data_IF_591802492481
#
_entry.id   IF_591802492481
#
_cell.length_a   1.000
_cell.length_b   1.000
_cell.length_c   1.000
_cell.angle_alpha   90.00
_cell.angle_beta   90.00
_cell.angle_gamma   90.00
#
_symmetry.space_group_name_H-M   'P 1'
#
loop_
_entity.id
_entity.type
_entity.pdbx_description
1 polymer ?
#
# COMPACT_ATOMS: atom_id res chain seq x y z
N UNK A 1 17.62 18.01 -40.07
CA UNK A 1 17.62 17.95 -39.06
C UNK A 1 16.21 17.42 -37.88
N UNK A 2 16.52 15.93 -37.89
CA UNK A 2 15.23 15.22 -37.65
C UNK A 2 15.41 15.23 -35.94
N UNK A 3 14.75 15.56 -35.44
CA UNK A 3 14.43 15.63 -34.26
C UNK A 3 13.69 14.34 -33.62
N UNK A 4 14.55 13.29 -33.38
CA UNK A 4 13.80 11.94 -32.73
C UNK A 4 13.10 12.50 -31.55
N UNK A 5 12.14 12.82 -30.80
CA UNK A 5 11.01 12.95 -30.23
C UNK A 5 11.62 11.45 -29.24
N UNK A 6 12.67 11.47 -28.37
CA UNK A 6 12.45 10.08 -27.26
C UNK A 6 11.42 10.48 -26.35
N UNK A 7 10.21 9.57 -26.93
CA UNK A 7 8.96 9.57 -25.99
C UNK A 7 10.08 8.86 -25.04
N UNK A 8 10.20 9.17 -23.88
CA UNK A 8 10.19 8.54 -22.54
C UNK A 8 9.30 7.68 -22.15
N UNK A 9 8.80 6.41 -22.75
CA UNK A 9 8.18 5.60 -21.93
C UNK A 9 8.07 5.87 -20.19
N UNK A 10 7.71 6.16 -19.78
CA UNK A 10 7.61 6.16 -18.36
C UNK A 10 6.69 4.60 -17.84
N UNK A 11 7.26 4.08 -17.78
CA UNK A 11 7.24 2.96 -17.18
C UNK A 11 6.03 2.85 -16.06
N UNK A 12 4.97 2.87 -16.47
CA UNK A 12 3.66 2.37 -15.35
C UNK A 12 3.85 1.36 -14.66
N UNK A 13 4.04 1.56 -13.48
CA UNK A 13 3.90 0.66 -12.35
C UNK A 13 2.63 0.01 -12.36
N UNK A 14 2.55 -1.47 -12.69
CA UNK A 14 1.17 -2.39 -12.52
C UNK A 14 1.15 -2.75 -11.10
N UNK A 15 0.24 -2.37 -10.66
CA UNK A 15 -0.40 -3.25 -9.11
C UNK A 15 -1.60 -2.86 -8.91
N UNK A 16 -1.63 -3.17 -7.38
CA UNK A 16 -3.07 -3.25 -7.42
C UNK A 16 -3.27 -2.22 -6.03
N UNK A 17 -4.79 -1.27 -6.15
CA UNK A 17 -4.81 -0.39 -5.22
C UNK A 17 -5.86 -0.69 -4.00
N UNK A 18 -5.83 -0.33 -2.84
CA UNK A 18 -6.78 -0.39 -2.21
C UNK A 18 -7.09 0.61 -1.31
N UNK A 19 -8.58 1.13 -1.84
CA UNK A 19 -8.95 2.34 -0.70
C UNK A 19 -9.67 2.13 0.19
N UNK A 20 -8.65 2.43 1.16
CA UNK A 20 -9.68 1.53 2.89
C UNK A 20 -9.92 2.55 3.36
N UNK A 21 -11.66 2.38 4.44
CA UNK A 21 -11.98 3.17 4.90
C UNK A 21 -12.27 2.39 6.16
N UNK A 22 -12.10 2.63 7.41
CA UNK A 22 -11.90 2.11 8.58
C UNK A 22 -12.29 3.06 9.99
N UNK A 23 -13.88 2.79 10.36
CA UNK A 23 -13.95 4.08 11.23
C UNK A 23 -13.96 5.53 10.54
N UNK A 24 -13.38 6.27 11.91
CA UNK A 24 -12.53 7.65 10.80
C UNK A 24 -11.38 7.33 10.13
N UNK A 25 -10.78 6.54 9.61
CA UNK A 25 -9.26 7.02 9.12
C UNK A 25 -9.88 6.21 7.41
N UNK A 26 -9.11 7.12 6.67
CA UNK A 26 -8.82 7.10 5.25
C UNK A 26 -7.11 6.75 4.98
N UNK A 27 -7.19 5.39 4.28
CA UNK A 27 -6.24 4.94 3.63
C UNK A 27 -6.35 4.55 2.19
N UNK A 28 -4.72 4.32 1.82
CA UNK A 28 -4.91 4.19 0.11
C UNK A 28 -3.58 3.70 0.13
N UNK A 29 -3.37 2.42 0.10
CA UNK A 29 -2.62 1.41 -0.69
C UNK A 29 -2.46 1.11 -1.59
N UNK A 30 -1.09 0.86 -1.94
CA UNK A 30 -0.54 0.67 -3.82
C UNK A 30 0.48 -0.74 -3.12
N UNK A 31 0.20 -1.83 -4.06
CA UNK A 31 0.87 -2.98 -3.73
C UNK A 31 1.07 -3.21 -5.43
N UNK A 32 2.76 -2.93 -5.85
CA UNK A 32 3.27 -3.70 -7.00
C UNK A 32 2.41 -5.18 -7.36
N UNK A 33 2.52 -5.42 -8.90
CA UNK A 33 2.62 -6.59 -9.37
C UNK A 33 3.84 -7.45 -9.19
N UNK A 34 3.13 -8.92 -9.25
CA UNK A 34 4.34 -9.74 -9.18
C UNK A 34 5.60 -9.38 -10.11
N UNK A 35 5.16 -9.29 -11.16
CA UNK A 35 6.14 -9.21 -12.86
C UNK A 35 6.68 -7.73 -12.01
N UNK A 36 6.42 -6.68 -11.70
CA UNK A 36 6.98 -5.23 -11.41
C UNK A 36 7.97 -5.47 -10.01
N UNK A 37 7.62 -6.62 -8.85
CA UNK A 37 8.42 -6.63 -7.90
C UNK A 37 10.02 -7.67 -8.13
N UNK A 38 9.43 -8.64 -9.06
CA UNK A 38 10.33 -9.34 -9.85
C UNK A 38 11.19 -8.77 -10.77
N UNK A 39 10.78 -7.66 -11.52
CA UNK A 39 11.59 -6.76 -12.30
C UNK A 39 12.63 -6.26 -11.58
N UNK A 40 12.15 -6.03 -10.01
CA UNK A 40 12.93 -4.83 -9.01
C UNK A 40 14.33 -5.06 -9.01
N UNK A 41 15.49 -4.58 -9.41
CA UNK A 41 16.55 -4.84 -8.81
C UNK A 41 17.27 -4.05 -7.64
N UNK A 42 16.42 -3.25 -6.84
CA UNK A 42 16.59 -2.90 -5.62
C UNK A 42 15.57 -3.38 -4.55
N UNK A 43 15.08 -2.50 -3.52
CA UNK A 43 14.84 -2.51 -2.34
C UNK A 43 13.21 -2.44 -2.88
N UNK A 44 12.49 -3.60 -2.87
CA UNK A 44 10.98 -3.94 -3.26
C UNK A 44 10.32 -3.32 -2.16
N UNK A 45 10.82 -2.57 -1.05
CA UNK A 45 9.59 -2.19 -0.31
C UNK A 45 9.54 -0.44 -0.47
N UNK A 46 10.24 0.33 -1.64
CA UNK A 46 10.12 1.19 -2.18
C UNK A 46 9.12 1.30 -3.36
N UNK A 47 8.64 0.22 -3.37
CA UNK A 47 7.98 0.65 -4.35
C UNK A 47 6.36 -0.09 -4.19
N UNK A 48 6.00 0.06 -2.74
CA UNK A 48 4.40 -0.72 -1.98
C UNK A 48 4.67 1.15 -1.52
N UNK A 49 3.41 1.69 -1.73
CA UNK A 49 2.67 2.95 -1.08
C UNK A 49 1.67 2.53 -0.44
N UNK A 50 2.03 3.67 1.19
CA UNK A 50 0.83 3.68 1.82
C UNK A 50 0.70 5.01 2.17
N UNK A 51 -0.57 5.37 1.75
CA UNK A 51 -0.91 6.67 1.96
C UNK A 51 -2.42 7.02 3.13
N UNK A 52 -2.21 7.93 3.89
CA UNK A 52 -3.79 8.14 4.87
C UNK A 52 -3.64 9.70 4.84
N UNK A 53 -5.02 9.66 5.55
CA UNK A 53 -5.65 11.01 5.86
C UNK A 53 -4.54 11.73 6.82
N UNK A 54 -3.96 11.34 7.18
CA UNK A 54 -3.26 12.10 8.65
C UNK A 54 -4.15 12.04 9.96
N UNK A 55 -4.95 11.50 10.12
CA UNK A 55 -5.31 11.41 11.61
C UNK A 55 -4.70 10.08 12.26
N UNK A 56 -5.00 9.02 11.16
CA UNK A 56 -4.04 7.35 11.46
C UNK A 56 -2.65 7.53 11.33
N UNK A 57 -2.60 7.64 10.06
CA UNK A 57 -1.47 7.42 9.60
C UNK A 57 -0.29 8.63 9.11
N UNK A 58 -0.11 9.54 10.07
CA UNK A 58 1.21 10.47 9.90
C UNK A 58 2.36 10.66 8.46
N UNK A 59 2.78 11.35 7.89
CA UNK A 59 3.07 11.48 6.96
C UNK A 59 4.57 10.79 6.85
N UNK A 60 5.28 10.68 8.40
CA UNK A 60 6.60 10.04 8.73
C UNK A 60 6.71 8.91 8.56
N UNK A 61 5.48 8.24 8.47
CA UNK A 61 5.71 6.78 8.53
C UNK A 61 6.48 5.72 7.27
N UNK A 62 7.11 4.92 7.89
CA UNK A 62 8.25 4.40 6.95
C UNK A 62 7.64 2.59 6.91
N UNK A 63 7.43 2.10 6.09
CA UNK A 63 7.31 1.03 5.31
C UNK A 63 8.66 0.02 5.94
N UNK A 64 8.52 -0.55 6.97
CA UNK A 64 9.23 -1.57 7.40
C UNK A 64 9.00 -3.11 6.69
N UNK A 65 8.54 -3.58 6.77
CA UNK A 65 7.88 -4.72 6.33
C UNK A 65 6.70 -5.02 5.10
N UNK A 66 6.83 -6.16 4.51
CA UNK A 66 5.50 -5.99 3.73
C UNK A 66 5.50 -8.19 3.57
N UNK A 67 4.44 -8.41 3.93
CA UNK A 67 4.39 -9.67 3.52
C UNK A 67 3.14 -9.90 2.27
N UNK A 68 3.07 -9.44 1.09
CA UNK A 68 2.29 -9.69 -0.25
C UNK A 68 2.02 -10.93 -0.60
N UNK A 69 0.50 -11.98 -0.62
CA UNK A 69 0.53 -12.62 -0.40
C UNK A 69 -1.18 -12.41 -1.94
N UNK A 70 -1.03 -11.67 -2.57
CA UNK A 70 -1.73 -11.00 -3.14
C UNK A 70 -1.90 -12.65 -4.09
N UNK A 71 -3.27 -12.98 -4.95
CA UNK A 71 -4.19 -11.89 -4.68
C UNK A 71 -5.40 -12.17 -3.08
N UNK A 72 -4.39 -12.98 -2.24
CA UNK A 72 -5.43 -13.33 -0.85
C UNK A 72 -5.17 -12.22 0.46
N UNK A 73 -4.30 -12.19 -0.15
CA UNK A 73 -3.81 -11.26 1.18
C UNK A 73 -2.69 -10.08 1.64
N UNK A 74 -2.86 -9.16 1.86
CA UNK A 74 -1.91 -8.05 1.90
C UNK A 74 -1.51 -7.65 3.56
N UNK A 75 -0.13 -7.90 4.02
CA UNK A 75 0.09 -7.31 5.20
C UNK A 75 1.22 -6.16 5.38
N UNK A 76 1.52 -5.37 5.69
CA UNK A 76 2.03 -4.30 5.80
C UNK A 76 2.51 -3.58 7.24
N UNK A 77 3.60 -3.42 7.63
CA UNK A 77 4.07 -2.89 8.81
C UNK A 77 4.60 -1.44 8.75
N UNK A 78 4.25 -0.75 9.45
CA UNK A 78 4.59 0.79 9.26
C UNK A 78 5.32 1.22 10.48
N UNK A 79 6.25 1.78 10.38
CA UNK A 79 7.18 1.95 11.54
C UNK A 79 7.34 3.91 11.76
N UNK A 80 6.87 4.36 13.01
CA UNK A 80 7.16 5.44 13.32
C UNK A 80 7.79 5.73 14.64
N UNK A 81 8.59 7.21 15.12
CA UNK A 81 9.19 7.10 16.28
C UNK A 81 8.68 6.86 17.75
N UNK A 82 7.56 7.09 17.55
CA UNK A 82 6.45 6.96 18.45
C UNK A 82 5.42 5.92 18.71
N UNK A 83 4.93 5.11 17.81
CA UNK A 83 4.32 3.62 17.54
C UNK A 83 4.54 2.98 16.39
N UNK A 84 3.84 2.00 16.59
CA UNK A 84 4.33 0.81 14.99
C UNK A 84 2.68 0.87 14.74
N UNK A 85 1.97 0.91 13.46
CA UNK A 85 0.99 0.58 12.81
C UNK A 85 1.18 -0.96 11.92
N UNK A 86 -0.19 -1.72 12.07
CA UNK A 86 0.10 -2.96 11.44
C UNK A 86 -0.80 -3.11 10.29
N UNK A 87 -0.86 -3.53 8.80
CA UNK A 87 -2.04 -2.86 8.37
C UNK A 87 -2.51 -4.69 7.60
N UNK A 88 -3.47 -5.06 7.92
CA UNK A 88 -3.88 -6.49 7.27
C UNK A 88 -4.94 -6.51 6.48
N UNK A 89 -4.93 -6.48 5.08
CA UNK A 89 -5.72 -6.67 4.32
C UNK A 89 -6.01 -8.26 4.18
N UNK A 90 -7.46 -8.74 4.21
CA UNK A 90 -7.82 -10.21 4.20
C UNK A 90 -9.04 -9.88 3.11
N UNK A 91 -9.54 -11.22 2.84
CA UNK A 91 -10.87 -11.46 2.08
C UNK A 91 -11.01 -11.02 0.88
N UNK A 92 -9.75 -10.52 0.09
CA UNK A 92 -9.73 -9.88 -1.23
C UNK A 92 -10.72 -10.63 -2.27
N UNK A 93 -11.71 -9.66 -2.63
CA UNK A 93 -12.15 -10.21 -3.69
C UNK A 93 -12.13 -9.62 -5.20
N UNK A 94 -11.62 -9.65 -5.63
CA UNK A 94 -10.92 -9.01 -7.47
C UNK A 94 -12.25 -9.17 -8.14
N UNK A 95 -13.45 -10.07 -7.98
CA UNK A 95 -14.42 -10.38 -8.85
C UNK A 95 -15.37 -9.10 -8.53
N UNK A 96 -16.05 -8.63 -7.09
CA UNK A 96 -16.24 -7.93 -6.17
C UNK A 96 -16.18 -6.42 -6.32
N UNK A 97 -14.50 -6.45 -6.31
CA UNK A 97 -13.42 -5.42 -5.91
C UNK A 97 -13.81 -4.78 -4.75
N UNK A 98 -13.42 -5.88 -3.95
CA UNK A 98 -13.83 -5.34 -2.10
C UNK A 98 -12.02 -6.42 -1.19
N UNK A 99 -12.51 -6.04 -0.43
CA UNK A 99 -11.60 -6.05 0.90
C UNK A 99 -12.07 -6.04 2.23
N UNK A 100 -12.19 -6.80 3.12
CA UNK A 100 -11.41 -6.28 4.57
C UNK A 100 -10.09 -5.88 4.70
N UNK A 101 -10.17 -5.01 5.91
CA UNK A 101 -8.93 -4.47 6.28
C UNK A 101 -8.89 -4.63 7.93
N UNK A 102 -7.91 -4.75 8.34
CA UNK A 102 -7.54 -4.48 10.04
C UNK A 102 -6.33 -3.45 10.21
N UNK A 103 -6.71 -2.64 10.58
CA UNK A 103 -5.75 -1.37 11.36
C UNK A 103 -5.03 -1.31 12.90
N UNK A 104 -4.13 -2.28 13.52
CA UNK A 104 -3.26 -2.27 14.43
C UNK A 104 -2.47 -1.23 14.95
N UNK A 105 -2.59 -0.36 15.62
CA UNK A 105 -1.59 0.29 16.63
C UNK A 105 -1.38 -0.36 17.66
N UNK A 106 0.32 -0.09 17.61
CA UNK A 106 0.86 -0.47 19.15
C UNK A 106 1.49 0.94 19.67
N UNK A 107 1.20 1.09 20.69
CA UNK A 107 1.40 2.26 21.78
C UNK A 107 2.98 1.67 22.56
N UNK A 108 4.13 2.72 22.61
CA UNK A 108 5.11 2.45 23.68
C UNK A 108 4.43 1.61 24.74
N UNK A 109 3.43 2.01 25.38
CA UNK A 109 3.50 1.91 26.74
C UNK A 109 3.15 -0.15 26.40
N UNK A 110 2.62 -0.41 25.38
CA UNK A 110 2.11 -1.68 24.91
C UNK A 110 0.83 -1.51 24.98
N UNK A 111 -0.16 -0.90 25.04
CA UNK A 111 -1.49 -0.79 24.85
C UNK A 111 -1.96 -1.11 22.90
N UNK A 112 -2.55 -1.76 22.41
CA UNK A 112 -2.82 -2.05 21.56
C UNK A 112 -4.11 -1.75 20.86
N UNK A 113 -4.73 -1.10 20.12
CA UNK A 113 -5.77 -0.43 19.29
C UNK A 113 -6.18 -1.60 17.84
N UNK A 114 -7.16 -1.32 17.71
CA UNK A 114 -7.53 -2.41 17.03
C UNK A 114 -8.63 -1.87 15.98
N UNK A 115 -8.58 -1.23 14.91
CA UNK A 115 -9.71 -0.72 13.60
C UNK A 115 -10.34 -1.87 12.71
N UNK A 116 -10.95 -1.63 12.41
CA UNK A 116 -11.91 -2.98 11.15
C UNK A 116 -12.25 -2.09 9.87
N UNK A 117 -12.38 -2.74 9.01
CA UNK A 117 -12.88 -1.32 7.42
C UNK A 117 -12.59 -2.54 5.98
N UNK A 118 -13.34 -2.11 5.43
CA UNK A 118 -13.41 -2.35 4.42
C UNK A 118 -12.57 -1.50 3.12
N UNK A 119 -11.69 -2.26 2.06
CA UNK A 119 -11.64 -1.49 1.36
C UNK A 119 -11.97 -1.68 -0.37
N UNK A 120 -12.17 -0.78 -1.22
CA UNK A 120 -12.54 -1.06 -2.76
C UNK A 120 -11.35 -1.62 -3.01
N UNK A 121 -10.92 -1.98 -4.07
CA UNK A 121 -9.63 -2.90 -5.17
C UNK A 121 -9.62 -2.53 -6.11
N UNK A 122 -8.94 -1.91 -7.02
CA UNK A 122 -8.97 -2.33 -8.30
C UNK A 122 -7.17 -2.21 -8.89
N UNK A 123 -7.44 -2.89 -9.50
CA UNK A 123 -6.14 -2.34 -10.70
C UNK A 123 -5.27 -1.50 -10.98
N UNK A 124 -4.31 -0.76 -10.67
CA UNK A 124 -3.93 0.10 -11.26
C UNK A 124 -2.26 -0.18 -11.97
N UNK A 125 -2.59 1.25 -12.77
CA UNK A 125 -0.98 1.31 -13.45
C UNK A 125 -0.64 2.82 -12.96
N UNK A 126 0.31 3.07 -12.07
CA UNK A 126 0.97 4.30 -11.91
C UNK A 126 2.35 4.66 -12.54
N UNK A 127 1.89 5.65 -13.20
CA UNK A 127 3.17 5.91 -13.77
C UNK A 127 4.01 6.74 -12.96
N UNK A 128 5.03 6.20 -12.81
CA UNK A 128 6.75 6.80 -11.96
C UNK A 128 6.72 8.13 -12.48
N UNK A 129 6.57 9.38 -11.61
CA UNK A 129 6.10 10.74 -12.20
C UNK A 129 7.93 11.23 -12.09
N UNK A 130 9.15 10.87 -13.21
CA UNK A 130 10.18 11.02 -12.88
C UNK A 130 10.83 12.31 -12.56
#
# INVERSE_FOLDING_TARGET
MSIFLATAATAAMAGTTFDCRADTAYLTIFAPSEEVTAAHRGNVLTLYKVTGDGEVLAADRKIAQVFDGLPTSLYIKLTATDFDVELDISDVDLEAGTSAIAIKGTMPDGETMEVKGTCTVATASESEAS
#
